data_IF_182558856681
#
_entry.id   IF_182558856681
#
_cell.length_a   1.000
_cell.length_b   1.000
_cell.length_c   1.000
_cell.angle_alpha   90.00
_cell.angle_beta   90.00
_cell.angle_gamma   90.00
#
_symmetry.space_group_name_H-M   'P 1'
#
loop_
_entity.id
_entity.type
_entity.pdbx_description
1 polymer ?
#
# COMPACT_ATOMS: atom_id res chain seq x y z
N UNK A 1 -3.31 -25.89 61.97
CA UNK A 1 -4.16 -24.60 61.63
C UNK A 1 -3.05 -23.35 62.39
N UNK A 2 -3.39 -22.75 61.71
CA UNK A 2 -3.68 -21.97 60.45
C UNK A 2 -2.44 -21.00 59.99
N UNK A 3 -2.06 -21.18 58.46
CA UNK A 3 -0.74 -20.59 58.24
C UNK A 3 -1.83 -19.32 57.59
N UNK A 4 -1.43 -17.95 57.95
CA UNK A 4 -1.64 -16.71 58.31
C UNK A 4 -1.47 -16.38 56.46
N UNK A 5 -2.30 -16.25 55.53
CA UNK A 5 -1.77 -15.94 53.77
C UNK A 5 -1.63 -14.36 54.14
N UNK A 6 -0.34 -13.53 54.15
CA UNK A 6 -0.60 -12.07 53.59
C UNK A 6 -1.45 -11.43 52.31
N UNK A 7 -2.22 -11.39 52.99
CA UNK A 7 -3.25 -10.57 52.73
C UNK A 7 -2.58 -8.82 51.77
N UNK A 8 -2.59 -9.45 50.15
CA UNK A 8 -2.41 -8.90 49.00
C UNK A 8 -3.19 -7.65 48.84
N UNK A 9 -3.14 -6.60 50.10
CA UNK A 9 -3.96 -5.19 49.76
C UNK A 9 -3.35 -4.75 48.56
N UNK A 10 -4.21 -4.91 47.01
CA UNK A 10 -4.25 -4.18 45.75
C UNK A 10 -4.79 -2.70 46.42
N UNK A 11 -3.52 -2.30 47.40
CA UNK A 11 -4.27 -0.50 46.98
C UNK A 11 -4.39 -0.11 45.38
N UNK A 12 -5.30 -0.04 45.19
CA UNK A 12 -5.89 0.56 43.90
C UNK A 12 -5.98 1.89 43.92
N UNK A 13 -4.45 2.49 43.19
CA UNK A 13 -4.21 4.06 43.09
C UNK A 13 -4.81 3.91 42.38
N UNK A 14 -6.32 4.81 42.48
CA UNK A 14 -7.11 5.46 41.98
C UNK A 14 -6.05 6.20 40.77
N UNK A 15 -5.74 5.58 39.52
CA UNK A 15 -4.71 5.73 38.33
C UNK A 15 -5.60 7.00 37.98
N UNK A 16 -5.03 8.38 37.58
CA UNK A 16 -6.00 9.63 37.37
C UNK A 16 -5.99 9.06 35.66
N UNK A 17 -7.84 9.15 35.99
CA UNK A 17 -8.44 8.69 34.49
C UNK A 17 -8.30 9.68 33.23
N UNK A 18 -7.78 10.42 33.48
CA UNK A 18 -7.45 11.88 32.39
C UNK A 18 -6.22 12.07 32.13
N UNK A 19 -5.46 12.81 31.10
CA UNK A 19 -4.46 13.14 30.77
C UNK A 19 -3.26 11.91 30.39
N UNK A 20 -3.94 10.31 29.71
CA UNK A 20 -3.19 9.13 29.99
C UNK A 20 -2.54 9.42 28.60
N UNK A 21 -0.96 9.38 28.68
CA UNK A 21 0.20 9.29 27.60
C UNK A 21 -0.30 7.96 26.70
N UNK A 22 0.02 8.04 25.50
CA UNK A 22 -0.43 6.79 24.59
C UNK A 22 0.31 5.94 24.47
N UNK A 23 1.40 5.74 25.45
CA UNK A 23 2.52 4.41 26.47
C UNK A 23 1.52 4.16 27.42
N UNK A 24 1.29 5.04 27.76
CA UNK A 24 0.10 4.38 29.24
C UNK A 24 -1.47 4.12 28.76
N UNK A 25 -2.23 4.18 27.61
CA UNK A 25 -3.46 3.82 27.01
C UNK A 25 -2.98 2.53 26.50
N UNK A 26 -1.47 2.07 25.75
CA UNK A 26 -1.37 1.08 25.22
C UNK A 26 -1.41 -0.11 26.75
N UNK A 27 -0.37 0.18 27.91
CA UNK A 27 -0.30 -0.21 28.73
C UNK A 27 -1.73 -0.98 29.83
N UNK A 28 -2.66 0.05 29.67
CA UNK A 28 -3.93 -0.70 29.82
C UNK A 28 -4.70 -1.44 29.27
N UNK A 29 -4.32 -1.36 27.59
CA UNK A 29 -5.15 -2.37 27.05
C UNK A 29 -3.95 -4.05 26.95
N UNK A 30 -3.05 -3.68 27.04
CA UNK A 30 -2.22 -4.99 27.21
C UNK A 30 -2.96 -5.52 28.95
N UNK A 31 -2.49 -4.93 29.76
CA UNK A 31 -3.22 -5.75 31.00
C UNK A 31 -4.29 -6.05 30.94
N UNK A 32 -5.25 -5.26 30.27
CA UNK A 32 -6.69 -5.98 29.88
C UNK A 32 -6.61 -7.03 29.31
N UNK A 33 -5.91 -7.47 28.33
CA UNK A 33 -5.47 -8.62 27.66
C UNK A 33 -4.90 -9.97 28.29
N UNK A 34 -3.89 -9.31 29.04
CA UNK A 34 -3.09 -10.57 29.61
C UNK A 34 -4.19 -10.89 31.18
N UNK A 35 -5.31 -10.07 31.88
CA UNK A 35 -5.91 -10.53 32.50
C UNK A 35 -6.64 -11.92 32.23
N UNK A 36 -7.20 -12.43 30.50
CA UNK A 36 -7.74 -13.30 30.21
C UNK A 36 -7.05 -13.79 28.77
N UNK A 37 -5.63 -14.61 29.26
CA UNK A 37 -4.71 -15.35 28.34
C UNK A 37 -5.16 -16.17 27.50
N UNK A 38 -6.22 -16.98 28.13
CA UNK A 38 -6.99 -18.06 27.41
C UNK A 38 -7.82 -17.70 26.24
N UNK A 39 -8.74 -16.71 26.03
CA UNK A 39 -9.11 -16.26 25.17
C UNK A 39 -8.55 -15.62 24.08
N UNK A 40 -9.17 -16.22 23.34
CA UNK A 40 -8.16 -16.30 22.02
C UNK A 40 -8.60 -14.40 21.32
N UNK A 41 -7.23 -13.61 21.02
CA UNK A 41 -8.18 -11.83 20.45
C UNK A 41 -8.12 -12.63 19.35
N UNK A 42 -9.18 -11.85 18.50
CA UNK A 42 -10.07 -11.94 17.25
C UNK A 42 -9.51 -10.39 17.04
N UNK A 43 -8.52 -10.60 15.35
CA UNK A 43 -7.94 -9.40 15.07
C UNK A 43 -9.27 -9.13 13.66
N UNK A 44 -9.50 -7.87 13.55
CA UNK A 44 -10.64 -7.18 12.47
C UNK A 44 -9.65 -7.81 11.52
N UNK A 45 -10.41 -8.43 10.87
CA UNK A 45 -9.88 -7.95 8.84
C UNK A 45 -10.77 -7.04 8.27
N UNK A 46 -10.30 -6.29 7.50
CA UNK A 46 -10.55 -4.88 6.47
C UNK A 46 -11.34 -5.64 5.65
N UNK A 47 -12.97 -5.36 5.71
CA UNK A 47 -14.04 -5.86 4.93
C UNK A 47 -13.75 -5.19 3.98
N UNK A 48 -14.09 -5.76 2.58
CA UNK A 48 -14.37 -4.56 1.45
C UNK A 48 -16.05 -4.16 1.53
N UNK A 49 -16.02 -3.10 0.84
CA UNK A 49 -17.44 -2.43 0.79
C UNK A 49 -18.43 -3.17 -0.13
N UNK A 50 -18.92 -4.44 -0.05
CA UNK A 50 -19.63 -4.72 -0.82
C UNK A 50 -21.26 -5.04 -0.57
N UNK A 51 -21.58 -4.80 -2.10
CA UNK A 51 -23.67 -4.51 -2.10
C UNK A 51 -24.06 -6.28 -2.04
N UNK A 52 -24.86 -6.03 -1.53
CA UNK A 52 -25.99 -7.67 -1.22
C UNK A 52 -26.36 -7.41 -2.88
N UNK A 53 -26.30 -9.23 -3.17
CA UNK A 53 -26.87 -9.52 -4.66
C UNK A 53 -28.40 -9.10 -4.52
N UNK A 54 -28.84 -9.18 -6.16
CA UNK A 54 -30.41 -8.48 -5.87
C UNK A 54 -30.75 -9.71 -6.29
N UNK A 55 -32.44 -9.98 -5.59
CA UNK A 55 -33.15 -10.98 -5.03
C UNK A 55 -33.45 -11.60 -6.78
N UNK A 56 -33.49 -13.05 -6.70
CA UNK A 56 -33.47 -13.66 -7.93
C UNK A 56 -35.15 -13.52 -8.28
N UNK A 57 -36.07 -13.26 -7.69
CA UNK A 57 -37.16 -13.48 -7.55
C UNK A 57 -38.69 -12.62 -6.64
N UNK A 58 -39.10 -12.05 -7.04
CA UNK A 58 -39.34 -11.02 -6.49
C UNK A 58 -41.48 -11.54 -6.52
N UNK A 59 -41.68 -11.95 -5.31
CA UNK A 59 -43.10 -12.49 -5.02
C UNK A 59 -44.18 -11.77 -5.37
N UNK A 60 -44.25 -10.11 -5.25
CA UNK A 60 -45.22 -9.07 -5.20
C UNK A 60 -44.71 -8.29 -6.00
N UNK A 61 -45.22 -8.25 -7.34
CA UNK A 61 -45.08 -7.82 -8.63
C UNK A 61 -46.44 -7.43 -8.99
N UNK A 62 -46.77 -6.73 -8.72
CA UNK A 62 -48.05 -6.41 -9.70
C UNK A 62 -48.24 -6.22 -11.23
N UNK A 63 -49.47 -6.63 -11.66
CA UNK A 63 -49.49 -6.53 -13.04
C UNK A 63 -48.99 -5.59 -13.72
N UNK A 64 -48.43 -5.48 -15.23
CA UNK A 64 -47.95 -4.60 -15.94
C UNK A 64 -48.75 -3.56 -16.17
N UNK A 65 -50.29 -3.36 -16.23
CA UNK A 65 -51.29 -2.29 -16.56
C UNK A 65 -51.96 -2.06 -15.07
N UNK A 66 -51.82 -2.47 -13.92
CA UNK A 66 -51.97 -2.38 -12.50
C UNK A 66 -51.51 -0.56 -12.47
N UNK A 67 -52.29 0.40 -11.16
CA UNK A 67 -51.83 1.64 -11.48
C UNK A 67 -50.81 1.80 -10.29
N UNK A 68 -50.34 3.06 -10.27
CA UNK A 68 -49.05 3.40 -8.99
C UNK A 68 -49.76 3.17 -7.62
N UNK A 69 -49.90 2.29 -6.92
CA UNK A 69 -49.52 2.22 -5.74
C UNK A 69 -49.29 3.29 -4.58
N UNK A 70 -49.93 3.16 -3.48
CA UNK A 70 -49.02 4.15 -2.33
C UNK A 70 -47.40 3.91 -1.99
N UNK A 71 -46.97 2.17 -2.19
CA UNK A 71 -45.89 1.80 -1.85
C UNK A 71 -44.69 1.93 -2.78
N UNK A 72 -45.57 2.55 -3.75
CA UNK A 72 -44.47 2.34 -5.46
C UNK A 72 -43.13 2.97 -5.44
N UNK A 73 -43.40 4.65 -5.03
CA UNK A 73 -42.72 5.40 -4.40
C UNK A 73 -41.74 4.70 -3.48
N UNK A 74 -41.91 4.59 -2.91
CA UNK A 74 -40.82 3.42 -1.85
C UNK A 74 -39.89 2.36 -1.97
N UNK A 75 -40.33 1.78 -2.86
CA UNK A 75 -39.77 0.46 -3.69
C UNK A 75 -38.69 1.37 -4.67
N UNK A 76 -39.56 2.64 -5.21
CA UNK A 76 -38.58 3.07 -6.40
C UNK A 76 -36.87 3.64 -5.29
N UNK A 77 -37.93 4.26 -4.56
CA UNK A 77 -36.21 5.07 -3.74
C UNK A 77 -35.62 3.80 -3.27
N UNK A 78 -35.99 2.85 -2.17
CA UNK A 78 -35.02 2.08 -2.23
C UNK A 78 -33.91 1.58 -3.53
N UNK A 79 -35.13 1.13 -4.54
CA UNK A 79 -34.10 0.55 -5.71
C UNK A 79 -33.17 1.60 -6.21
N UNK A 80 -33.57 2.69 -6.57
CA UNK A 80 -32.44 3.92 -6.91
C UNK A 80 -31.42 4.08 -5.75
N UNK A 81 -31.24 4.10 -4.56
CA UNK A 81 -30.36 3.97 -3.53
C UNK A 81 -29.59 3.07 -3.79
N UNK A 82 -30.04 1.99 -3.69
CA UNK A 82 -29.56 0.16 -4.21
C UNK A 82 -28.64 0.60 -5.51
N UNK A 83 -28.70 1.21 -6.46
CA UNK A 83 -28.14 0.90 -7.76
C UNK A 83 -27.57 2.34 -7.98
N UNK A 84 -27.46 3.46 -7.18
CA UNK A 84 -26.68 4.62 -6.90
C UNK A 84 -25.27 4.11 -5.91
N UNK A 85 -25.90 3.26 -5.45
CA UNK A 85 -24.47 2.51 -4.45
C UNK A 85 -23.53 2.03 -5.32
N UNK A 86 -24.28 0.77 -6.24
CA UNK A 86 -23.58 -0.14 -7.32
C UNK A 86 -22.89 0.49 -8.09
N UNK A 87 -23.27 1.75 -9.19
CA UNK A 87 -22.51 2.46 -9.27
C UNK A 87 -21.56 3.36 -9.00
N UNK A 88 -21.52 3.30 -7.76
CA UNK A 88 -20.83 4.34 -7.07
C UNK A 88 -19.69 3.16 -6.47
N UNK A 89 -19.80 2.01 -6.28
CA UNK A 89 -18.70 1.23 -5.88
C UNK A 89 -17.47 0.72 -7.06
N UNK A 90 -18.59 0.25 -7.88
CA UNK A 90 -17.95 0.33 -9.46
C UNK A 90 -16.86 1.24 -9.93
N UNK A 91 -17.58 2.34 -9.95
CA UNK A 91 -16.70 3.55 -10.50
C UNK A 91 -15.42 3.99 -9.50
N UNK A 92 -15.44 3.40 -7.83
CA UNK A 92 -14.60 3.91 -7.07
C UNK A 92 -13.54 3.04 -7.20
N UNK A 93 -13.94 1.72 -7.67
CA UNK A 93 -13.22 0.04 -7.47
C UNK A 93 -12.55 0.80 -8.83
N UNK A 94 -12.81 0.85 -9.98
CA UNK A 94 -12.26 1.53 -11.05
C UNK A 94 -11.39 2.44 -10.89
N UNK A 95 -11.54 3.50 -10.60
CA UNK A 95 -10.90 4.22 -9.65
C UNK A 95 -9.14 3.89 -9.16
N UNK A 96 -10.15 3.21 -8.41
CA UNK A 96 -8.94 2.85 -7.47
C UNK A 96 -7.64 1.96 -8.16
N UNK A 97 -8.25 0.98 -9.12
CA UNK A 97 -7.57 0.25 -9.58
C UNK A 97 -6.20 0.82 -10.94
N UNK A 98 -6.89 1.83 -11.38
CA UNK A 98 -6.13 2.54 -12.04
C UNK A 98 -4.94 3.74 -12.14
N UNK A 99 -5.32 4.00 -10.37
CA UNK A 99 -4.47 4.78 -9.83
C UNK A 99 -2.96 4.02 -9.28
N UNK A 100 -3.57 2.62 -8.96
CA UNK A 100 -2.61 1.78 -8.37
C UNK A 100 -1.77 1.16 -9.64
N UNK A 101 -2.39 0.98 -10.86
CA UNK A 101 -1.43 0.62 -11.96
C UNK A 101 -0.68 1.66 -12.39
N UNK A 102 -1.22 2.87 -12.30
CA UNK A 102 -0.42 4.08 -12.63
C UNK A 102 0.74 3.98 -11.74
N UNK A 103 0.71 4.12 -10.47
CA UNK A 103 1.43 4.21 -9.41
C UNK A 103 2.41 3.25 -9.44
N UNK A 104 2.21 2.09 -9.66
CA UNK A 104 3.71 0.53 -9.44
C UNK A 104 4.29 0.89 -10.91
N UNK A 105 3.39 1.40 -12.09
CA UNK A 105 4.17 1.71 -13.16
C UNK A 105 5.44 2.71 -13.07
N UNK A 106 4.71 3.97 -12.20
CA UNK A 106 6.15 4.79 -12.42
C UNK A 106 7.11 4.28 -10.96
N UNK A 107 6.54 3.64 -10.32
CA UNK A 107 6.90 2.99 -8.95
C UNK A 107 8.84 2.22 -9.68
N UNK A 108 8.20 1.21 -10.85
CA UNK A 108 9.04 0.62 -11.50
C UNK A 108 10.00 1.23 -12.40
N UNK A 109 9.49 2.78 -12.86
CA UNK A 109 10.44 3.36 -13.71
C UNK A 109 11.30 4.09 -12.72
N UNK A 110 10.91 4.23 -11.18
CA UNK A 110 11.73 5.21 -10.59
C UNK A 110 12.94 4.08 -10.15
N UNK A 111 12.09 2.75 -9.69
CA UNK A 111 13.07 1.41 -9.15
C UNK A 111 14.27 1.23 -10.40
N UNK A 112 14.01 1.27 -12.12
CA UNK A 112 14.59 0.40 -12.98
C UNK A 112 15.79 2.13 -12.99
N UNK A 113 15.54 3.46 -13.12
CA UNK A 113 16.52 4.62 -13.28
C UNK A 113 17.27 4.38 -12.39
N UNK A 114 16.95 4.25 -10.78
CA UNK A 114 17.90 3.67 -9.59
C UNK A 114 18.70 3.25 -9.83
N UNK A 115 17.86 1.57 -10.41
CA UNK A 115 19.04 0.44 -10.33
C UNK A 115 20.09 0.66 -11.55
N UNK A 116 19.75 1.23 -12.44
CA UNK A 116 20.64 1.72 -13.69
C UNK A 116 21.83 2.39 -13.45
N UNK A 117 21.26 3.73 -12.35
CA UNK A 117 22.22 4.39 -12.18
C UNK A 117 22.93 3.69 -11.00
N UNK A 118 23.06 2.86 -10.43
CA UNK A 118 23.61 2.24 -9.18
C UNK A 118 24.19 1.08 -9.78
N UNK A 119 23.90 0.35 -11.15
CA UNK A 119 24.75 -0.71 -11.39
C UNK A 119 25.76 0.12 -12.34
N UNK A 120 25.48 1.31 -12.70
CA UNK A 120 26.91 2.05 -13.56
C UNK A 120 27.86 2.47 -12.86
N UNK A 121 27.63 2.51 -11.92
CA UNK A 121 28.36 3.51 -10.97
C UNK A 121 29.06 1.92 -10.10
N UNK A 122 28.12 0.75 -9.44
CA UNK A 122 29.08 -0.24 -9.24
C UNK A 122 29.67 -0.80 -10.02
N UNK A 123 29.99 -1.03 -11.05
CA UNK A 123 30.70 -1.13 -12.65
C UNK A 123 32.20 0.14 -12.57
N UNK A 124 31.77 1.19 -12.50
CA UNK A 124 32.79 1.56 -12.57
C UNK A 124 34.16 1.72 -11.39
N UNK A 125 33.20 1.31 -10.02
CA UNK A 125 34.32 0.96 -8.62
C UNK A 125 34.50 -0.31 -9.04
N UNK A 126 34.16 -1.07 -9.41
CA UNK A 126 35.02 -2.38 -9.68
C UNK A 126 36.15 -2.66 -10.64
N UNK A 127 35.81 -1.99 -12.02
CA UNK A 127 36.67 -1.37 -12.85
C UNK A 127 38.16 -1.37 -12.44
N UNK A 128 37.83 -0.16 -11.47
CA UNK A 128 39.00 0.86 -10.52
C UNK A 128 39.57 0.03 -9.78
N UNK A 129 38.79 -0.83 -8.92
CA UNK A 129 39.11 -1.68 -8.07
C UNK A 129 40.20 -2.90 -8.89
N UNK A 130 39.73 -3.56 -9.79
CA UNK A 130 40.20 -4.78 -10.78
C UNK A 130 41.73 -4.01 -11.41
N UNK A 131 42.08 -2.91 -11.77
CA UNK A 131 42.84 -2.29 -12.01
C UNK A 131 44.33 -1.55 -10.85
N UNK A 132 43.35 -1.51 -9.53
CA UNK A 132 44.52 -1.25 -8.27
C UNK A 132 45.31 -2.99 -8.22
N UNK A 133 44.02 -3.42 -8.02
CA UNK A 133 44.81 -5.05 -7.61
C UNK A 133 45.69 -5.62 -8.49
N UNK A 134 45.27 -5.04 -9.90
CA UNK A 134 46.69 -5.65 -11.32
C UNK A 134 48.12 -4.82 -11.11
N UNK A 135 47.45 -3.37 -10.60
CA UNK A 135 49.12 -2.25 -10.08
C UNK A 135 49.65 -3.00 -9.03
N UNK A 136 49.06 -3.52 -8.01
CA UNK A 136 49.46 -4.55 -6.69
C UNK A 136 49.95 -5.13 -6.72
N UNK A 137 50.10 -6.01 -7.97
CA UNK A 137 50.19 -7.35 -8.14
C UNK A 137 51.29 -7.33 -9.18
N UNK A 138 51.95 -6.00 -9.93
CA UNK A 138 52.90 -6.38 -11.09
C UNK A 138 53.96 -5.86 -10.51
N UNK A 139 55.16 -6.75 -10.50
CA UNK A 139 56.12 -6.17 -9.87
C UNK A 139 57.21 -5.05 -11.23
N UNK A 140 57.63 -3.78 -10.36
CA UNK A 140 57.80 -2.74 -10.62
C UNK A 140 58.86 -2.73 -12.06
N UNK A 141 58.43 -3.28 -13.51
CA UNK A 141 59.42 -2.78 -14.48
C UNK A 141 59.37 -1.48 -15.28
N UNK A 142 60.16 -1.35 -16.20
CA UNK A 142 59.64 0.74 -16.08
C UNK A 142 58.86 0.82 -17.48
N UNK A 143 58.58 2.06 -17.62
CA UNK A 143 58.19 2.76 -18.89
C UNK A 143 58.00 2.28 -20.25
N UNK A 144 56.81 2.91 -20.58
CA UNK A 144 56.46 3.53 -21.48
C UNK A 144 55.45 3.71 -22.04
N UNK A 145 54.83 5.21 -22.69
CA UNK A 145 53.44 6.33 -22.77
C UNK A 145 52.94 5.77 -24.00
N UNK A 146 51.74 5.73 -23.77
CA UNK A 146 50.54 5.54 -24.79
C UNK A 146 49.24 6.63 -24.43
N UNK A 147 49.54 7.78 -24.61
CA UNK A 147 47.85 8.54 -24.58
C UNK A 147 46.66 7.86 -25.31
N UNK A 148 45.77 7.85 -24.59
CA UNK A 148 43.88 7.49 -25.50
C UNK A 148 43.17 7.93 -24.63
N UNK A 149 42.80 8.96 -25.66
CA UNK A 149 41.67 9.88 -25.31
C UNK A 149 40.61 9.15 -25.53
N UNK A 150 39.50 8.50 -24.62
CA UNK A 150 38.49 8.33 -24.67
C UNK A 150 37.36 8.50 -24.57
N UNK A 151 36.95 9.69 -25.01
CA UNK A 151 35.42 10.81 -24.70
C UNK A 151 34.31 9.68 -25.70
N UNK A 152 34.11 8.59 -24.66
CA UNK A 152 32.78 8.13 -25.75
C UNK A 152 31.80 8.66 -24.96
N UNK A 153 30.68 10.01 -25.35
CA UNK A 153 29.96 10.38 -25.02
C UNK A 153 28.91 10.26 -25.96
N UNK A 154 27.48 9.11 -26.20
CA UNK A 154 26.74 9.30 -26.88
C UNK A 154 26.11 9.83 -26.76
N UNK A 155 25.56 10.30 -28.52
CA UNK A 155 25.01 11.51 -28.52
C UNK A 155 23.25 11.50 -28.28
N UNK A 156 22.86 12.12 -27.71
CA UNK A 156 21.48 12.53 -27.62
C UNK A 156 20.83 12.22 -28.77
N UNK A 157 19.94 11.20 -29.21
CA UNK A 157 19.09 11.41 -30.22
C UNK A 157 17.45 12.36 -29.87
N UNK A 158 17.86 13.47 -30.46
CA UNK A 158 16.60 14.36 -30.24
C UNK A 158 15.78 14.12 -31.54
N UNK A 159 14.50 12.98 -30.53
CA UNK A 159 13.42 12.59 -32.08
C UNK A 159 12.60 13.81 -32.07
N UNK A 160 12.83 14.65 -33.02
CA UNK A 160 12.03 15.64 -33.27
C UNK A 160 10.53 14.38 -34.24
N UNK A 161 9.31 14.50 -33.51
CA UNK A 161 7.95 14.79 -34.29
C UNK A 161 7.41 15.77 -34.31
N UNK A 162 7.40 16.50 -35.29
CA UNK A 162 6.41 17.53 -35.79
C UNK A 162 5.64 16.93 -36.77
N UNK A 163 4.92 16.81 -36.63
CA UNK A 163 4.05 16.19 -37.97
C UNK A 163 2.60 16.96 -37.64
N UNK A 164 2.40 18.14 -38.12
CA UNK A 164 1.41 18.81 -38.24
C UNK A 164 0.71 18.31 -39.91
N UNK A 165 -0.72 18.41 -39.94
CA UNK A 165 -0.55 18.67 -41.12
C UNK A 165 -1.90 17.22 -41.61
N UNK A 166 -3.28 17.29 -41.80
CA UNK A 166 -4.39 17.34 -42.08
C UNK A 166 -5.73 17.32 -41.62
N UNK A 167 -6.38 18.42 -42.31
CA UNK A 167 -8.17 18.14 -42.16
C UNK A 167 -9.08 17.66 -41.27
#
# INVERSE_FOLDING_TARGET
>A
MPLDSPNHSDEGETQKKHNLTPYDLQKRQLDKLLERIDKPVVIPELKQKTLKPPKEIVRNVPGSSAGAGSGEFHIYRAHRRREYARTKIMEEEMKAEQDQIEFDQKREELQQKADEKTAKNRAKRQKRKKNQQTKDKKPKLESTSVDSNDTSNPPKQEVNTSNETTQ
#
